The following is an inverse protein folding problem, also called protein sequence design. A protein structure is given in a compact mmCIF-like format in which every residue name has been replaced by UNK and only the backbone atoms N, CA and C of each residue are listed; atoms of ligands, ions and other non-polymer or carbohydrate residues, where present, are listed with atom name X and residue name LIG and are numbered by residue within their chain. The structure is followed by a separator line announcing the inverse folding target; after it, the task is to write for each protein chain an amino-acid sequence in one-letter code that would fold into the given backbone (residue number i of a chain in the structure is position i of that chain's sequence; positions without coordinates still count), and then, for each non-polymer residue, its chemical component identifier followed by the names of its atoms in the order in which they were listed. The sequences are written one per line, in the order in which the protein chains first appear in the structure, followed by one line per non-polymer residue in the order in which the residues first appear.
data_IF_766293870418
#
_entry.id   IF_766293870418
#
_cell.length_a   1.000
_cell.length_b   1.000
_cell.length_c   1.000
_cell.angle_alpha   90.00
_cell.angle_beta   90.00
_cell.angle_gamma   90.00
#
_symmetry.space_group_name_H-M   'P 1'
#
loop_
_entity.id
_entity.type
_entity.pdbx_description
1 polymer ?
#
# COMPACT_ATOMS: atom_id res chain seq x y z
N UNK A 1 -31.48 3.54 -7.99
CA UNK A 1 -30.34 3.51 -7.18
C UNK A 1 -29.51 2.44 -7.07
N UNK A 2 -29.88 1.55 -6.06
CA UNK A 2 -29.17 0.47 -5.86
C UNK A 2 -28.02 -0.52 -6.57
N UNK A 3 -28.90 -0.31 -8.41
CA UNK A 3 -28.10 -1.07 -9.18
C UNK A 3 -26.52 -0.43 -9.72
N UNK A 4 -26.78 0.95 -9.49
CA UNK A 4 -25.64 1.86 -10.07
C UNK A 4 -24.72 2.17 -9.48
N UNK A 5 -25.18 1.79 -7.94
CA UNK A 5 -23.98 1.98 -6.94
C UNK A 5 -22.96 1.05 -6.72
N UNK A 6 -23.96 -0.72 -6.84
CA UNK A 6 -23.50 -1.44 -7.08
C UNK A 6 -22.53 -1.74 -8.27
N UNK A 7 -22.75 -1.26 -9.55
CA UNK A 7 -22.25 -1.23 -10.57
C UNK A 7 -20.46 -0.70 -10.23
N UNK A 8 -20.59 1.09 -9.64
CA UNK A 8 -19.98 1.93 -9.53
C UNK A 8 -18.47 1.09 -8.11
N UNK A 9 -19.26 0.54 -7.62
CA UNK A 9 -18.32 0.03 -6.30
C UNK A 9 -17.65 -1.41 -6.68
N UNK A 10 -18.63 -1.99 -7.97
CA UNK A 10 -17.64 -3.61 -8.61
C UNK A 10 -18.21 -4.71 -7.80
N UNK A 11 -19.35 -4.58 -7.35
CA UNK A 11 -19.92 -5.37 -6.28
C UNK A 11 -19.84 -6.60 -6.75
N UNK A 12 -20.98 -6.55 -7.96
CA UNK A 12 -21.20 -7.81 -8.65
C UNK A 12 -20.51 -8.55 -9.21
N UNK A 13 -19.30 -8.32 -9.47
CA UNK A 13 -18.53 -9.06 -10.88
C UNK A 13 -17.38 -9.78 -9.71
N UNK A 14 -17.47 -9.66 -8.56
CA UNK A 14 -16.13 -10.47 -7.48
C UNK A 14 -16.74 -11.11 -6.45
N UNK A 15 -17.66 -12.06 -6.58
CA UNK A 15 -18.07 -12.82 -5.54
C UNK A 15 -17.39 -14.33 -5.93
N UNK A 16 -17.03 -14.21 -7.31
CA UNK A 16 -16.06 -16.12 -7.11
C UNK A 16 -15.21 -16.60 -6.93
N UNK A 17 -14.37 -15.14 -6.05
CA UNK A 17 -13.01 -15.94 -6.06
C UNK A 17 -12.41 -14.83 -4.52
N UNK A 18 -13.51 -14.98 -3.82
CA UNK A 18 -12.85 -13.93 -2.66
C UNK A 18 -11.92 -15.00 -1.55
N UNK A 19 -11.08 -14.55 -0.57
CA UNK A 19 -10.37 -15.66 0.10
C UNK A 19 -10.80 -14.88 1.47
N UNK A 20 -11.93 -15.85 2.40
CA UNK A 20 -11.60 -15.17 3.67
C UNK A 20 -10.35 -14.24 4.52
N UNK A 21 -9.33 -15.43 4.11
CA UNK A 21 -7.90 -14.53 5.05
C UNK A 21 -7.50 -12.77 4.91
N UNK A 22 -7.69 -12.99 2.93
CA UNK A 22 -7.54 -11.34 2.83
C UNK A 22 -8.78 -10.82 3.04
N UNK A 23 -9.68 -10.58 3.20
CA UNK A 23 -10.46 -10.32 3.58
C UNK A 23 -10.70 -9.83 5.23
N UNK A 24 -10.16 -10.71 6.28
CA UNK A 24 -10.19 -10.38 7.47
C UNK A 24 -9.05 -9.45 7.94
N UNK A 25 -8.04 -9.57 6.73
CA UNK A 25 -6.22 -9.24 6.89
C UNK A 25 -6.62 -7.59 6.58
N UNK A 26 -7.97 -7.23 5.61
CA UNK A 26 -7.95 -5.96 5.26
C UNK A 26 -8.72 -5.64 6.41
N UNK A 27 -10.18 -5.98 6.77
CA UNK A 27 -10.49 -5.17 7.72
C UNK A 27 -9.48 -5.22 9.47
N UNK A 28 -8.41 -5.86 9.61
CA UNK A 28 -8.19 -5.46 10.83
C UNK A 28 -6.73 -4.37 9.92
N UNK A 29 -6.71 -4.23 8.77
CA UNK A 29 -5.51 -2.99 8.19
C UNK A 29 -6.68 -1.98 8.43
N UNK A 30 -7.76 -1.77 8.02
CA UNK A 30 -8.66 -0.73 8.39
C UNK A 30 -8.67 -0.45 9.68
N UNK A 31 -9.01 -1.50 10.73
CA UNK A 31 -9.48 -1.11 12.14
C UNK A 31 -8.32 -0.47 12.66
N UNK A 32 -7.13 -0.86 12.03
CA UNK A 32 -5.24 -0.51 12.64
C UNK A 32 -5.09 0.99 12.38
N UNK A 33 -5.51 1.18 11.05
CA UNK A 33 -5.48 3.07 10.39
C UNK A 33 -6.33 3.52 11.48
N UNK A 34 -7.66 3.14 11.41
CA UNK A 34 -8.98 3.96 12.52
C UNK A 34 -8.10 4.36 13.89
N UNK A 35 -8.11 3.13 14.03
CA UNK A 35 -7.33 3.55 15.50
C UNK A 35 -6.05 4.16 15.53
N UNK A 36 -5.37 4.51 14.57
CA UNK A 36 -4.08 5.25 14.33
C UNK A 36 -4.39 6.53 14.10
N UNK A 37 -5.56 6.76 13.03
CA UNK A 37 -5.64 8.19 13.22
C UNK A 37 -6.54 9.03 14.03
N UNK A 38 -7.51 8.08 15.31
CA UNK A 38 -7.80 8.71 16.02
C UNK A 38 -6.86 8.97 17.25
N UNK A 39 -5.58 8.38 17.32
CA UNK A 39 -4.70 8.40 18.11
C UNK A 39 -3.95 9.77 17.52
N UNK A 40 -3.46 9.99 16.37
CA UNK A 40 -2.98 11.11 15.61
C UNK A 40 -3.65 12.46 16.16
N UNK A 41 -5.02 12.30 15.81
CA UNK A 41 -5.96 13.88 16.07
C UNK A 41 -5.75 13.71 17.54
N UNK A 42 -6.13 13.40 18.28
CA UNK A 42 -5.44 13.69 19.99
C UNK A 42 -4.24 13.88 19.96
N UNK A 43 -3.11 13.28 19.96
CA UNK A 43 -1.80 13.72 20.20
C UNK A 43 -1.40 14.52 19.80
N UNK A 44 -1.52 14.41 18.58
CA UNK A 44 -0.83 16.24 17.54
C UNK A 44 -1.53 16.58 16.92
N UNK A 45 -3.06 17.04 16.39
CA UNK A 45 -3.81 18.16 16.13
C UNK A 45 -4.37 18.84 17.17
N UNK A 46 -4.70 18.08 18.64
CA UNK A 46 -5.23 18.69 19.81
C UNK A 46 -3.37 19.14 20.58
N UNK A 47 -2.59 18.70 19.77
CA UNK A 47 -1.62 19.32 20.68
C UNK A 47 -1.25 18.58 22.18
N UNK A 48 -1.95 17.41 22.72
CA UNK A 48 -1.38 16.92 23.74
C UNK A 48 -0.52 16.13 24.03
N UNK A 49 0.51 15.68 22.61
CA UNK A 49 1.97 15.03 23.19
C UNK A 49 2.53 14.97 21.65
N UNK A 50 2.86 16.25 21.32
CA UNK A 50 3.71 16.33 19.85
C UNK A 50 5.11 15.53 19.71
N UNK A 51 5.58 14.45 21.06
CA UNK A 51 6.77 13.37 20.67
C UNK A 51 6.61 11.79 20.48
N UNK A 52 4.83 11.96 20.41
CA UNK A 52 4.27 10.51 20.18
C UNK A 52 4.64 10.59 18.82
N UNK A 53 5.03 11.28 17.39
CA UNK A 53 5.06 10.68 16.33
C UNK A 53 6.70 10.35 16.26
N UNK A 54 7.82 10.88 17.36
CA UNK A 54 8.61 10.18 17.28
C UNK A 54 9.07 8.89 18.09
N UNK A 55 8.11 8.70 18.84
CA UNK A 55 8.18 7.03 19.31
C UNK A 55 8.13 6.20 18.40
N UNK A 56 9.53 5.48 18.06
CA UNK A 56 9.45 4.33 17.37
C UNK A 56 8.90 2.95 17.01
N UNK A 57 7.80 2.67 18.08
CA UNK A 57 6.81 2.17 18.49
C UNK A 57 5.43 2.41 17.39
N UNK A 58 5.12 3.85 17.19
CA UNK A 58 4.25 4.54 16.72
C UNK A 58 5.13 4.31 15.42
N UNK A 59 6.17 4.64 15.11
CA UNK A 59 6.19 4.79 13.57
C UNK A 59 6.34 3.14 13.28
N UNK A 60 6.73 2.03 13.81
CA UNK A 60 6.63 0.60 13.26
C UNK A 60 5.12 0.02 13.45
N UNK A 61 4.11 0.46 14.07
CA UNK A 61 2.71 0.78 13.50
C UNK A 61 2.38 1.36 12.69
N UNK A 62 2.77 2.30 11.95
CA UNK A 62 2.33 3.01 10.70
C UNK A 62 2.87 2.51 9.63
N UNK A 63 4.55 2.30 9.79
CA UNK A 63 5.17 0.99 8.42
C UNK A 63 4.07 -0.08 8.60
N UNK A 64 3.74 -0.81 9.57
CA UNK A 64 3.04 -2.31 9.70
C UNK A 64 1.52 -1.93 8.80
N UNK A 65 1.12 -0.57 9.06
CA UNK A 65 -0.39 -1.11 8.36
C UNK A 65 -0.44 -0.51 6.85
N UNK A 66 0.45 0.74 6.61
CA UNK A 66 0.91 0.61 4.81
C UNK A 66 1.71 -0.32 4.43
N UNK A 67 2.20 -1.27 5.66
CA UNK A 67 3.20 -2.69 4.30
C UNK A 67 1.60 -3.14 4.47
N UNK A 68 0.39 -3.53 5.21
CA UNK A 68 -0.01 -4.26 5.37
C UNK A 68 -1.44 -4.06 3.56
N UNK A 69 -1.70 -3.01 3.67
CA UNK A 69 -2.61 -2.28 2.48
C UNK A 69 -1.40 -2.62 1.31
N UNK A 70 -0.34 -2.45 1.11
CA UNK A 70 0.23 -2.60 0.05
C UNK A 70 0.49 -4.29 -0.38
N UNK A 71 0.99 -5.16 0.80
CA UNK A 71 1.23 -6.51 1.01
C UNK A 71 -0.38 -7.09 0.16
N UNK A 72 -1.35 -6.90 0.68
CA UNK A 72 -3.03 -6.81 0.03
C UNK A 72 -3.64 -6.22 -1.31
N UNK A 73 -2.97 -5.33 -1.85
CA UNK A 73 -3.21 -4.63 -3.26
C UNK A 73 -2.21 -5.77 -3.65
N UNK A 74 -1.10 -6.34 -3.68
CA UNK A 74 -0.45 -7.16 -4.47
C UNK A 74 -0.82 -8.53 -4.34
N UNK A 75 -1.49 -8.91 -3.54
CA UNK A 75 -2.15 -10.49 -3.84
C UNK A 75 -3.64 -10.13 -4.68
N UNK A 76 -3.87 -8.66 -4.36
CA UNK A 76 -5.53 -8.57 -5.45
C UNK A 76 -5.32 -7.96 -6.82
N UNK A 77 -3.75 -8.12 -6.67
CA UNK A 77 -3.22 -7.62 -8.49
C UNK A 77 -3.88 -8.94 -9.48
N UNK A 78 -3.39 -10.10 -8.90
CA UNK A 78 -3.32 -11.49 -9.70
C UNK A 78 -4.92 -11.93 -9.80
N UNK A 79 -5.86 -11.38 -8.72
CA UNK A 79 -7.18 -12.06 -9.09
C UNK A 79 -8.23 -10.89 -9.69
N UNK A 80 -7.78 -9.70 -9.83
CA UNK A 80 -8.33 -8.29 -10.63
C UNK A 80 -8.25 -8.79 -12.00
N UNK A 81 -9.73 -9.05 -12.37
CA UNK A 81 -9.71 -8.24 -14.24
C UNK A 81 -9.60 -7.15 -14.90
N UNK A 82 -10.29 -6.40 -14.18
CA UNK A 82 -10.05 -4.66 -14.72
C UNK A 82 -9.28 -3.80 -14.13
N UNK A 83 -7.80 -4.65 -14.19
CA UNK A 83 -6.71 -4.11 -13.14
C UNK A 83 -6.15 -2.44 -13.34
N UNK A 84 -6.45 -2.04 -14.82
CA UNK A 84 -5.88 -0.86 -15.17
C UNK A 84 -7.07 0.41 -15.00
N UNK A 85 -8.56 -0.12 -14.81
CA UNK A 85 -9.25 0.67 -14.31
C UNK A 85 -9.13 0.94 -12.80
N UNK A 86 -8.77 -0.06 -12.14
CA UNK A 86 -8.65 0.04 -10.88
C UNK A 86 -7.76 0.92 -10.50
N UNK A 87 -6.33 1.02 -10.99
CA UNK A 87 -4.92 2.07 -11.15
C UNK A 87 -5.58 3.51 -11.11
N UNK A 88 -6.38 3.56 -12.57
CA UNK A 88 -7.11 4.66 -12.92
C UNK A 88 -7.60 5.36 -11.80
N UNK A 89 -8.60 4.52 -10.71
CA UNK A 89 -9.74 4.92 -9.86
C UNK A 89 -8.61 5.35 -8.79
N UNK A 90 -6.92 4.88 -8.62
CA UNK A 90 -6.38 5.46 -7.13
C UNK A 90 -5.40 6.00 -7.85
N UNK A 91 -4.93 6.49 -8.86
CA UNK A 91 -4.44 8.31 -9.25
C UNK A 91 -5.36 8.76 -9.14
N UNK A 92 -6.36 8.98 -9.75
CA UNK A 92 -7.33 10.01 -9.84
C UNK A 92 -7.55 10.67 -8.48
N UNK A 93 -7.99 9.42 -7.30
CA UNK A 93 -7.91 9.68 -5.91
C UNK A 93 -6.91 10.36 -5.34
N UNK A 94 -5.53 9.60 -5.18
CA UNK A 94 -4.44 10.20 -5.11
C UNK A 94 -3.90 11.55 -5.64
N UNK A 95 -4.54 11.92 -6.05
CA UNK A 95 -3.84 13.41 -7.10
C UNK A 95 -5.47 13.96 -6.52
N UNK A 96 -6.13 14.11 -6.39
CA UNK A 96 -7.59 14.87 -5.79
C UNK A 96 -7.13 14.77 -4.04
N UNK A 97 -6.69 14.00 -3.51
CA UNK A 97 -6.07 14.29 -2.33
C UNK A 97 -5.06 15.26 -2.10
N UNK A 98 -4.08 15.15 -2.80
CA UNK A 98 -2.80 15.91 -3.01
C UNK A 98 -2.95 17.56 -3.35
N UNK A 99 -4.28 17.46 -4.22
CA UNK A 99 -4.45 18.72 -4.65
C UNK A 99 -5.23 19.31 -3.46
N UNK A 100 -6.30 18.44 -2.53
CA UNK A 100 -6.66 19.48 -1.20
C UNK A 100 -6.16 19.55 -0.36
N UNK A 101 -5.14 19.01 -0.26
CA UNK A 101 -3.97 19.25 1.06
C UNK A 101 -3.37 20.34 0.59
N UNK A 102 -3.11 20.37 -0.66
CA UNK A 102 -2.26 21.85 -1.01
C UNK A 102 -3.04 23.26 -0.73
N UNK A 103 -4.67 22.98 -0.98
CA UNK A 103 -5.52 24.22 -0.53
C UNK A 103 -6.09 24.45 1.12
N UNK A 104 -6.08 23.08 1.01
CA UNK A 104 -6.73 23.43 2.71
C UNK A 104 -5.74 23.32 3.98
N UNK A 105 -4.29 22.25 3.65
CA UNK A 105 -3.34 22.13 5.08
C UNK A 105 -2.05 22.61 3.91
N UNK A 106 -1.89 23.50 3.57
CA UNK A 106 -0.43 23.91 3.04
C UNK A 106 0.87 23.30 3.79
N UNK A 107 0.50 23.35 4.77
CA UNK A 107 1.62 23.62 6.46
C UNK A 107 1.99 21.82 6.32
N UNK A 108 0.75 21.05 5.17
CA UNK A 108 1.17 19.54 6.22
C UNK A 108 0.71 18.65 4.43
N UNK A 109 1.97 19.17 3.52
CA UNK A 109 1.42 18.34 2.15
C UNK A 109 1.45 17.29 1.55
N UNK A 110 0.48 16.40 1.61
CA UNK A 110 0.47 15.16 0.70
C UNK A 110 0.40 14.61 -0.22
N UNK A 111 2.17 14.49 -0.24
CA UNK A 111 2.44 14.41 -2.06
C UNK A 111 3.17 12.76 -2.07
N UNK A 112 2.59 12.04 -3.10
CA UNK A 112 3.19 10.76 -3.20
C UNK A 112 2.93 9.59 -2.02
N UNK A 113 0.96 9.85 -1.43
CA UNK A 113 0.71 8.88 -0.69
C UNK A 113 0.45 7.91 -1.47
N UNK A 114 -0.39 6.75 -0.63
CA UNK A 114 -0.44 5.14 -0.89
C UNK A 114 -0.94 5.43 -1.87
N UNK A 115 -2.46 5.96 -2.36
CA UNK A 115 -2.89 5.62 -3.13
C UNK A 115 -2.42 5.88 -4.62
N UNK A 116 -1.63 7.42 -4.89
CA UNK A 116 -0.69 7.18 -5.60
C UNK A 116 0.03 5.97 -6.34
N UNK A 117 0.82 5.40 -5.11
CA UNK A 117 2.06 4.34 -4.89
C UNK A 117 1.19 3.15 -5.95
N UNK A 118 -0.15 3.13 -5.18
CA UNK A 118 -0.79 1.87 -5.58
C UNK A 118 -1.37 1.65 -6.68
N UNK A 119 -1.73 3.28 -7.52
CA UNK A 119 -2.03 3.52 -8.88
C UNK A 119 -1.21 3.10 -9.63
N UNK A 120 -0.20 3.54 -9.39
CA UNK A 120 1.12 3.68 -10.16
C UNK A 120 1.68 1.86 -10.30
N UNK A 121 1.92 1.67 -9.35
CA UNK A 121 2.33 0.40 -9.07
C UNK A 121 1.29 -0.85 -9.58
N UNK A 122 -0.03 -0.60 -9.91
CA UNK A 122 -0.71 -1.84 -10.96
C UNK A 122 -0.71 -0.99 -12.02
N UNK A 123 -0.72 0.09 -12.38
CA UNK A 123 -0.50 0.19 -13.92
C UNK A 123 1.06 0.02 -14.43
N UNK A 124 1.87 -0.17 -13.48
CA UNK A 124 3.17 -0.71 -14.39
C UNK A 124 3.33 -2.15 -14.07
N UNK A 125 2.45 -3.12 -13.23
CA UNK A 125 2.73 -3.93 -13.07
C UNK A 125 1.89 -5.20 -13.94
N UNK A 126 0.89 -4.33 -14.39
CA UNK A 126 -0.63 -4.97 -15.27
C UNK A 126 0.03 -5.35 -16.39
N UNK A 127 0.49 -4.90 -17.12
CA UNK A 127 0.63 -5.17 -18.85
C UNK A 127 2.34 -6.28 -18.34
N UNK A 128 2.99 -6.30 -17.67
CA UNK A 128 4.09 -7.58 -17.71
C UNK A 128 3.87 -8.48 -16.73
N UNK A 129 2.80 -8.77 -15.96
CA UNK A 129 1.85 -9.56 -14.73
C UNK A 129 2.22 -11.01 -15.21
N UNK A 130 2.22 -11.12 -16.87
CA UNK A 130 2.05 -12.29 -16.92
C UNK A 130 3.30 -13.15 -16.88
N UNK A 131 4.70 -12.62 -16.88
CA UNK A 131 5.91 -12.67 -16.68
C UNK A 131 6.63 -13.05 -15.45
N UNK A 132 5.72 -12.24 -14.00
CA UNK A 132 5.89 -12.82 -12.82
C UNK A 132 4.92 -13.49 -12.60
N UNK A 133 3.52 -14.24 -13.36
CA UNK A 133 3.26 -15.74 -13.07
C UNK A 133 4.02 -17.08 -13.88
N UNK A 134 4.85 -16.28 -14.72
CA UNK A 134 5.79 -17.57 -15.25
C UNK A 134 7.01 -18.00 -14.29
N UNK A 135 7.45 -16.82 -13.25
CA UNK A 135 8.17 -17.33 -12.16
C UNK A 135 7.83 -18.30 -10.91
N UNK A 136 8.58 -19.15 -10.63
CA UNK A 136 8.37 -20.03 -9.67
C UNK A 136 8.09 -18.93 -8.08
N UNK A 137 6.58 -19.17 -7.48
CA UNK A 137 5.97 -18.34 -6.61
C UNK A 137 7.29 -18.05 -5.03
N UNK A 138 7.84 -19.02 -4.87
CA UNK A 138 9.08 -19.11 -3.72
C UNK A 138 10.29 -18.05 -3.99
N UNK A 139 10.44 -18.61 -5.60
CA UNK A 139 11.93 -17.39 -5.75
C UNK A 139 11.38 -16.20 -6.02
N UNK A 140 10.13 -15.67 -6.89
CA UNK A 140 9.52 -14.56 -6.64
C UNK A 140 9.48 -13.94 -5.20
N UNK A 141 9.12 -14.66 -4.16
CA UNK A 141 8.83 -14.34 -2.75
C UNK A 141 10.07 -13.64 -2.15
N UNK A 142 11.43 -14.29 -2.10
CA UNK A 142 12.78 -14.34 -1.92
C UNK A 142 13.33 -13.29 -2.75
N UNK A 143 13.42 -13.14 -3.92
CA UNK A 143 13.89 -12.02 -5.01
C UNK A 143 12.86 -10.45 -4.48
N UNK A 144 11.84 -10.86 -3.94
CA UNK A 144 11.10 -9.37 -3.63
C UNK A 144 11.26 -8.91 -2.60
N UNK A 145 11.72 -9.51 -1.46
CA UNK A 145 11.81 -9.65 0.14
C UNK A 145 13.40 -8.98 -0.20
N UNK A 146 14.48 -9.76 -0.84
CA UNK A 146 15.69 -9.29 -0.87
C UNK A 146 15.55 -7.58 -1.65
N UNK A 147 15.01 -7.38 -2.94
CA UNK A 147 15.00 -6.09 -3.27
C UNK A 147 14.24 -5.35 -2.08
N UNK A 148 13.69 -5.75 -1.10
CA UNK A 148 12.51 -4.95 -0.34
C UNK A 148 13.74 -4.16 0.75
N UNK A 149 14.56 -5.02 1.04
CA UNK A 149 15.66 -5.36 2.03
C UNK A 149 16.25 -3.85 1.46
N UNK A 150 16.72 -4.16 0.76
CA UNK A 150 18.28 -3.44 -0.06
C UNK A 150 17.55 -2.28 -0.16
N UNK A 151 16.43 -1.78 -0.79
CA UNK A 151 15.88 -0.48 -1.20
C UNK A 151 15.47 0.38 0.33
N UNK A 152 15.38 -0.33 1.22
CA UNK A 152 14.16 0.44 2.31
C UNK A 152 15.00 1.56 3.05
N UNK A 153 16.23 1.55 2.92
CA UNK A 153 16.84 2.73 2.92
C UNK A 153 17.30 3.86 1.99
N UNK A 154 16.92 3.63 1.03
CA UNK A 154 17.39 4.50 -0.40
C UNK A 154 17.03 6.14 0.18
N UNK A 155 15.80 6.66 0.29
CA UNK A 155 15.86 7.60 1.35
C UNK A 155 16.83 7.97 2.07
N UNK A 156 17.68 7.56 2.29
CA UNK A 156 18.94 7.68 3.70
C UNK A 156 19.74 7.88 2.46
N UNK A 157 19.85 8.08 1.32
CA UNK A 157 21.12 8.05 0.60
C UNK A 157 22.16 6.31 0.42
N UNK A 158 21.26 5.42 1.21
CA UNK A 158 21.96 4.06 1.43
C UNK A 158 21.72 2.94 1.15
N UNK A 159 22.39 2.18 0.74
CA UNK A 159 21.77 0.67 0.41
C UNK A 159 22.65 0.10 1.79
N UNK A 160 22.17 -0.44 2.42
CA UNK A 160 22.01 -1.51 3.85
C UNK A 160 21.32 -2.92 3.62
N UNK A 161 21.97 -3.54 3.86
CA UNK A 161 21.95 -5.23 4.46
C UNK A 161 22.67 -5.85 5.69
N UNK A 162 21.20 -6.13 6.26
CA UNK A 162 21.49 -6.48 7.11
C UNK A 162 22.13 -6.06 8.68
N UNK A 163 21.90 -3.98 8.77
CA UNK A 163 22.34 -3.29 8.99
C UNK A 163 23.74 -2.76 8.77
N UNK A 164 24.29 -3.61 7.88
CA UNK A 164 25.62 -3.58 7.35
C UNK A 164 24.99 -2.37 6.19
N UNK A 165 26.06 -0.75 5.91
CA UNK A 165 25.88 -0.17 4.84
C UNK A 165 27.26 -0.58 3.67
N UNK A 166 26.40 -1.07 2.49
CA UNK A 166 27.10 -1.95 1.61
C UNK A 166 27.36 -0.68 0.36
N UNK A 167 26.61 0.03 0.16
CA UNK A 167 26.77 1.21 -0.55
C UNK A 167 26.58 2.73 -0.16
N UNK A 168 26.84 4.11 -0.25
CA UNK A 168 26.51 5.13 -0.38
C UNK A 168 25.73 5.39 -1.67
N UNK A 169 25.00 6.26 -2.20
CA UNK A 169 24.49 6.64 -3.10
C UNK A 169 24.78 8.55 -3.47
N UNK A 170 25.30 8.69 -4.44
CA UNK A 170 25.65 10.33 -5.02
C UNK A 170 24.51 11.10 -4.84
N UNK A 171 24.87 12.22 -4.73
CA UNK A 171 24.17 13.22 -4.52
C UNK A 171 23.41 14.04 -5.10
N UNK A 172 23.61 13.31 -6.24
CA UNK A 172 22.88 13.86 -7.98
C UNK A 172 21.94 13.02 -8.46
N UNK A 173 21.44 11.56 -7.40
CA UNK A 173 20.57 10.71 -7.85
C UNK A 173 19.60 11.63 -7.26
N UNK A 174 19.94 12.23 -5.47
CA UNK A 174 18.18 13.17 -5.05
C UNK A 174 18.37 14.30 -5.51
N UNK A 175 16.69 14.80 -5.82
CA UNK A 175 16.45 15.64 -7.00
C UNK A 175 14.56 15.37 -6.44
N UNK A 176 13.85 16.82 -6.39
CA UNK A 176 12.41 16.83 -7.03
C UNK A 176 11.91 15.65 -8.14
N UNK A 177 12.58 15.16 -9.35
CA UNK A 177 12.32 14.91 -10.19
C UNK A 177 12.35 12.83 -9.81
N UNK A 178 12.72 12.49 -8.60
CA UNK A 178 13.21 11.57 -8.42
C UNK A 178 12.79 11.37 -6.95
N UNK A 179 11.71 12.67 -6.64
CA UNK A 179 11.48 11.93 -5.15
C UNK A 179 10.42 10.81 -5.12
N UNK A 180 9.50 10.76 -5.86
CA UNK A 180 8.56 9.54 -6.29
C UNK A 180 9.07 8.32 -6.21
N UNK A 181 10.16 7.89 -6.83
CA UNK A 181 10.94 6.61 -6.54
C UNK A 181 11.90 6.36 -5.28
N UNK A 182 12.04 7.23 -4.38
CA UNK A 182 12.36 7.19 -3.32
C UNK A 182 13.73 7.87 -2.91
N UNK A 183 13.90 8.70 -4.12
CA UNK A 183 15.26 9.65 -3.60
C UNK A 183 14.64 11.10 -3.72
N UNK A 184 13.81 11.29 -2.54
CA UNK A 184 13.97 12.99 -2.19
C UNK A 184 15.14 13.87 -1.84
N UNK A 185 15.00 15.04 -2.29
CA UNK A 185 15.91 16.36 -1.98
C UNK A 185 15.97 16.56 -0.33
N UNK A 186 16.82 16.93 0.00
CA UNK A 186 16.82 17.14 1.65
C UNK A 186 15.77 17.64 2.36
N UNK A 187 15.59 19.04 2.02
CA UNK A 187 14.17 19.76 2.36
C UNK A 187 12.83 19.37 1.73
N UNK A 188 13.01 18.17 1.46
CA UNK A 188 11.73 17.48 0.95
C UNK A 188 10.69 16.58 2.30
N UNK A 189 9.55 17.64 2.37
CA UNK A 189 8.83 17.20 3.39
C UNK A 189 7.63 16.66 2.68
N UNK A 190 6.97 15.55 3.35
CA UNK A 190 5.64 14.91 2.81
C UNK A 190 5.03 14.24 4.14
N UNK A 191 3.88 14.39 4.33
CA UNK A 191 3.14 13.40 5.24
C UNK A 191 2.60 12.20 4.48
N UNK A 192 2.79 11.11 5.30
CA UNK A 192 2.95 9.70 4.53
C UNK A 192 3.36 9.49 3.35
N UNK A 193 4.46 9.75 3.00
CA UNK A 193 5.39 9.73 1.92
C UNK A 193 5.53 7.99 1.63
N UNK A 194 5.00 7.70 0.66
CA UNK A 194 4.97 6.74 0.25
C UNK A 194 5.50 6.35 -1.53
N UNK A 195 7.02 6.32 -0.88
CA UNK A 195 7.69 6.04 -2.54
C UNK A 195 7.88 4.85 -3.31
N UNK A 196 7.97 5.11 -4.51
CA UNK A 196 7.70 3.43 -5.80
C UNK A 196 9.15 2.76 -5.03
N UNK A 197 10.03 3.01 -4.81
CA UNK A 197 11.19 2.08 -4.21
C UNK A 197 10.98 2.52 -2.80
N UNK A 198 10.80 1.71 -2.26
CA UNK A 198 11.40 0.09 -2.24
C UNK A 198 9.80 -0.42 -1.87
N UNK A 199 9.05 0.31 -2.24
CA UNK A 199 7.79 -0.40 -2.04
C UNK A 199 6.61 -1.43 -2.99
N UNK A 200 7.30 -1.23 -4.56
CA UNK A 200 6.91 -2.12 -4.94
C UNK A 200 7.59 -3.42 -4.84
N UNK A 201 8.57 -3.46 -4.38
CA UNK A 201 8.96 -4.97 -3.81
C UNK A 201 8.13 -5.53 -2.88
N UNK A 202 7.49 -4.74 -1.76
CA UNK A 202 6.46 -5.15 -0.81
C UNK A 202 5.04 -5.81 -1.83
N UNK A 203 4.87 -5.09 -2.69
CA UNK A 203 4.06 -4.87 -3.56
C UNK A 203 4.07 -6.38 -4.39
N UNK A 204 5.01 -6.77 -5.06
CA UNK A 204 5.71 -7.95 -5.62
C UNK A 204 5.16 -9.31 -4.32
N UNK A 205 6.04 -9.08 -2.83
CA UNK A 205 5.96 -9.44 -1.98
C UNK A 205 4.12 -10.43 -2.09
N UNK A 206 3.61 -9.30 -1.98
CA UNK A 206 2.16 -9.82 -1.61
C UNK A 206 1.58 -10.22 -2.81
N UNK A 207 2.08 -10.16 -4.18
CA UNK A 207 1.97 -11.10 -5.04
C UNK A 207 2.02 -12.40 -5.35
N UNK A 208 3.64 -12.65 -4.85
CA UNK A 208 3.96 -13.97 -4.90
C UNK A 208 3.65 -14.78 -3.65
N UNK A 209 3.33 -13.88 -2.45
CA UNK A 209 2.93 -14.86 -1.33
C UNK A 209 1.36 -15.49 -1.48
N UNK A 210 0.22 -14.67 -2.71
CA UNK A 210 -0.76 -15.33 -2.63
C UNK A 210 -0.99 -16.82 -3.54
N UNK A 211 0.35 -16.46 -4.48
CA UNK A 211 0.84 -17.56 -5.06
C UNK A 211 1.37 -18.62 -4.85
N UNK A 212 1.75 -18.53 -3.68
CA UNK A 212 2.67 -19.72 -2.68
C UNK A 212 1.83 -20.20 -1.98
N UNK A 213 0.44 -19.69 -1.58
CA UNK A 213 -0.31 -20.39 -0.40
C UNK A 213 -1.20 -20.59 -1.48
N UNK A 214 -1.81 -20.35 -2.57
CA UNK A 214 -2.41 -20.97 -3.90
C UNK A 214 -1.58 -22.87 -3.96
N UNK A 215 -0.35 -22.50 -4.24
CA UNK A 215 0.25 -23.88 -4.70
C UNK A 215 0.75 -24.56 -3.46
N UNK A 216 0.97 -24.36 -2.48
CA UNK A 216 0.99 -25.24 -1.33
C UNK A 216 -0.19 -25.93 -0.86
N UNK A 217 -0.62 -27.22 -0.38
CA UNK A 217 -1.67 -27.43 -0.05
C UNK A 217 -1.75 -26.76 1.76
N UNK A 218 -0.70 -26.76 2.34
CA UNK A 218 -1.01 -26.22 3.91
C UNK A 218 -1.58 -24.71 3.17
N UNK A 219 -1.23 -23.79 2.19
CA UNK A 219 -2.10 -22.51 1.87
C UNK A 219 -2.99 -22.63 2.00
N UNK A 220 -3.33 -23.57 1.18
CA UNK A 220 -4.82 -23.96 0.40
C UNK A 220 -6.06 -23.62 1.66
N UNK A 221 -5.45 -24.56 2.97
CA UNK A 221 -6.08 -24.38 4.26
C UNK A 221 -7.08 -23.08 4.75
N UNK A 222 -6.03 -22.06 4.59
CA UNK A 222 -6.35 -20.52 4.69
C UNK A 222 -6.95 -19.67 3.96
N UNK A 223 -6.97 -20.51 2.69
CA UNK A 223 -7.49 -19.50 1.27
C UNK A 223 -8.95 -20.22 0.98
N UNK A 224 -9.78 -20.36 2.58
CA UNK A 224 -11.28 -20.65 2.31
C UNK A 224 -11.77 -19.26 1.20
N UNK A 225 -12.88 -20.16 0.93
CA UNK A 225 -13.74 -18.97 -0.15
C UNK A 225 -14.51 -18.46 1.07
N UNK A 226 -14.50 -17.24 1.20
CA UNK A 226 -15.75 -15.95 1.91
C UNK A 226 -17.05 -16.67 1.21
N UNK A 227 -17.97 -16.66 1.93
CA UNK A 227 -19.46 -16.49 1.80
C UNK A 227 -20.18 -15.57 2.34
N UNK A 228 -19.50 -15.21 3.02
CA UNK A 228 -20.02 -13.81 4.14
C UNK A 228 -20.25 -13.02 3.20
N UNK A 229 -21.52 -12.28 3.10
CA UNK A 229 -21.93 -11.21 2.11
C UNK A 229 -21.48 -9.62 2.90
N UNK A 230 -21.97 -10.10 4.09
CA UNK A 230 -21.25 -8.35 5.48
C UNK A 230 -20.27 -8.28 5.46
N UNK A 231 -19.21 -9.45 5.53
CA UNK A 231 -17.86 -9.09 5.36
C UNK A 231 -16.96 -9.01 4.23
N UNK A 232 -17.91 -9.42 2.75
CA UNK A 232 -17.39 -8.70 1.50
C UNK A 232 -17.96 -7.55 1.63
N UNK A 233 -18.68 -6.83 1.98
CA UNK A 233 -19.73 -5.35 1.88
C UNK A 233 -18.12 -5.00 3.09
N UNK A 234 -17.79 -5.04 4.51
CA UNK A 234 -17.14 -4.14 4.65
C UNK A 234 -15.38 -4.14 4.25
N UNK A 235 -14.63 -4.84 3.38
CA UNK A 235 -13.58 -5.41 2.95
C UNK A 235 -14.06 -4.25 1.67
N UNK A 236 -15.25 -4.72 0.97
CA UNK A 236 -15.31 -3.13 -0.14
C UNK A 236 -15.09 -1.98 -0.30
N UNK A 237 -15.68 -1.91 1.22
CA UNK A 237 -15.79 0.00 1.43
C UNK A 237 -14.85 0.15 2.11
N UNK A 238 -13.38 -0.44 2.30
CA UNK A 238 -12.14 0.15 2.96
C UNK A 238 -11.70 1.29 1.93
N UNK A 239 -11.65 1.54 0.60
CA UNK A 239 -11.70 2.86 0.52
C UNK A 239 -12.28 4.18 0.25
N UNK A 240 -13.76 4.08 0.73
CA UNK A 240 -15.18 5.10 1.16
C UNK A 240 -14.70 5.33 2.47
N UNK A 241 -13.98 4.19 3.44
CA UNK A 241 -13.81 4.54 5.02
C UNK A 241 -12.15 5.50 5.41
N UNK A 242 -11.59 4.92 3.96
CA UNK A 242 -10.18 6.14 3.61
C UNK A 242 -10.36 7.22 3.39
N UNK A 243 -10.91 7.35 2.91
CA UNK A 243 -11.83 8.94 1.96
C UNK A 243 -11.85 9.94 3.05
N UNK A 244 -13.09 9.04 3.66
CA UNK A 244 -13.91 9.79 5.30
C UNK A 244 -12.79 10.14 6.04
N UNK A 245 -11.84 9.94 6.40
CA UNK A 245 -10.76 10.31 7.51
C UNK A 245 -9.88 11.13 6.85
N UNK A 246 -10.14 11.37 6.10
CA UNK A 246 -9.18 13.05 5.75
C UNK A 246 -9.77 14.52 5.59
N UNK A 247 -10.90 14.10 6.06
CA UNK A 247 -11.29 15.80 6.23
C UNK A 247 -11.84 15.49 7.89
#
# INVERSE_FOLDING_TARGET
MNLMVNNLLGINSQAKNRFLFMDLWRILAIVNMLIYQICYTIYILQGQDPSWLVNPWVQLWQKYIVASFIILSGMALSLGKNNLVRAGRFIVLGIFISVLSYFFAPQQPHYYGILMFLGIAIAALTPVLWWFKKAPASCGLILSSIGYELTRHLSNQVIMWQGKIIANLPDWLYGSWNAWLGMPPKDFISINYVPVLPNIFLFLVGLYLLRFLQEHQAGQKYLKISNNKSLAYLSSSSLLIYLLQHH
#
